data_IF_357439649503
#
_entry.id   IF_357439649503
#
_cell.length_a   1.000
_cell.length_b   1.000
_cell.length_c   1.000
_cell.angle_alpha   90.00
_cell.angle_beta   90.00
_cell.angle_gamma   90.00
#
_symmetry.space_group_name_H-M   'P 1'
#
loop_
_entity.id
_entity.type
_entity.pdbx_description
1 polymer ?
#
# COMPACT_ATOMS: atom_id res chain seq x y z
N UNK A 1 53.34 -18.55 -36.15
CA UNK A 1 52.86 -18.60 -34.18
C UNK A 1 53.55 -17.22 -33.81
N UNK A 2 52.75 -16.39 -33.50
CA UNK A 2 53.32 -15.83 -32.45
C UNK A 2 53.13 -13.98 -32.65
N UNK A 3 52.47 -13.81 -33.43
CA UNK A 3 52.39 -12.27 -34.24
C UNK A 3 50.39 -12.27 -34.43
N UNK A 4 49.87 -13.34 -34.87
CA UNK A 4 48.25 -13.38 -34.97
C UNK A 4 47.18 -13.33 -33.54
N UNK A 5 47.99 -13.31 -32.70
CA UNK A 5 47.15 -13.28 -31.18
C UNK A 5 47.44 -12.25 -30.57
N UNK A 6 47.53 -10.84 -30.88
CA UNK A 6 47.73 -9.39 -30.24
C UNK A 6 46.40 -8.43 -30.54
N UNK A 7 45.89 -8.33 -32.12
CA UNK A 7 45.09 -8.21 -32.52
C UNK A 7 43.39 -8.36 -32.05
N UNK A 8 43.04 -9.46 -31.45
CA UNK A 8 41.60 -9.86 -30.89
C UNK A 8 41.73 -9.61 -29.65
N UNK A 9 42.65 -8.65 -28.91
CA UNK A 9 42.51 -8.05 -27.30
C UNK A 9 41.92 -6.98 -27.23
N UNK A 10 41.83 -5.86 -28.61
CA UNK A 10 41.16 -4.49 -28.38
C UNK A 10 39.78 -4.40 -28.68
N UNK A 11 38.95 -5.40 -28.19
CA UNK A 11 37.26 -5.19 -28.52
C UNK A 11 36.50 -5.66 -27.15
N UNK A 12 37.49 -5.39 -25.79
CA UNK A 12 36.63 -5.46 -24.64
C UNK A 12 36.73 -4.47 -23.63
N UNK A 13 36.39 -2.96 -24.22
CA UNK A 13 36.44 -1.78 -23.01
C UNK A 13 34.67 -1.39 -23.10
N UNK A 14 34.30 -1.74 -22.68
CA UNK A 14 32.82 -1.89 -22.21
C UNK A 14 32.88 -1.14 -20.69
N UNK A 15 32.26 0.47 -21.21
CA UNK A 15 32.51 1.17 -19.59
C UNK A 15 31.30 0.66 -18.88
N UNK A 16 31.35 -0.49 -18.16
CA UNK A 16 30.51 -0.58 -16.82
C UNK A 16 30.61 0.50 -16.05
N UNK A 17 30.44 1.71 -15.35
CA UNK A 17 30.33 2.34 -14.64
C UNK A 17 28.56 2.41 -14.31
N UNK A 18 27.84 1.59 -13.18
CA UNK A 18 26.68 1.66 -13.06
C UNK A 18 27.14 2.69 -12.02
N UNK A 19 27.03 4.09 -11.98
CA UNK A 19 26.92 4.76 -11.15
C UNK A 19 25.61 4.76 -10.22
N UNK A 20 25.43 4.58 -9.40
CA UNK A 20 24.59 4.36 -7.83
C UNK A 20 24.47 5.94 -7.59
N UNK A 21 24.54 7.00 -8.41
CA UNK A 21 25.17 7.90 -7.83
C UNK A 21 23.25 8.75 -7.37
N UNK A 22 22.31 9.27 -6.68
CA UNK A 22 21.34 9.90 -6.57
C UNK A 22 21.31 11.09 -7.71
N UNK A 23 20.47 10.74 -8.96
CA UNK A 23 20.89 11.86 -9.84
C UNK A 23 19.46 12.56 -9.58
N UNK A 24 19.90 13.58 -9.26
CA UNK A 24 19.14 15.42 -9.04
C UNK A 24 19.14 15.72 -10.32
N UNK A 25 19.04 14.41 -11.37
CA UNK A 25 18.71 14.94 -12.88
C UNK A 25 17.82 14.41 -13.80
N UNK A 26 17.07 15.00 -14.42
CA UNK A 26 15.19 14.18 -14.37
C UNK A 26 15.33 13.12 -15.57
N UNK A 27 14.29 11.87 -14.79
CA UNK A 27 13.90 11.06 -15.00
C UNK A 27 13.88 11.33 -16.88
N UNK A 28 15.24 10.31 -17.61
CA UNK A 28 15.20 9.91 -19.20
C UNK A 28 14.89 8.61 -19.49
N UNK A 29 13.90 8.63 -20.57
CA UNK A 29 13.73 7.33 -21.11
C UNK A 29 14.48 7.42 -22.48
N UNK A 30 14.77 6.32 -22.65
CA UNK A 30 15.29 5.97 -24.18
C UNK A 30 14.58 4.76 -25.00
N UNK A 31 14.38 4.90 -26.33
CA UNK A 31 14.19 3.86 -27.06
C UNK A 31 15.34 3.38 -28.04
N UNK A 32 15.36 2.47 -27.95
CA UNK A 32 16.44 1.58 -28.90
C UNK A 32 15.72 0.30 -30.23
N UNK A 33 15.83 0.43 -31.00
CA UNK A 33 15.07 -0.63 -31.84
C UNK A 33 13.66 -0.63 -31.65
N UNK A 34 12.71 0.47 -31.47
CA UNK A 34 11.13 0.33 -30.97
C UNK A 34 11.15 0.02 -29.36
N UNK A 35 12.22 -0.44 -29.26
CA UNK A 35 11.79 -0.90 -27.64
C UNK A 35 12.20 0.31 -26.46
N UNK A 36 11.13 0.52 -25.55
CA UNK A 36 11.47 1.53 -24.09
C UNK A 36 12.29 0.34 -23.72
N UNK A 37 13.62 1.11 -23.23
CA UNK A 37 14.53 1.02 -21.57
C UNK A 37 14.01 1.55 -21.24
N UNK A 38 13.00 1.33 -20.67
CA UNK A 38 12.43 2.68 -19.44
C UNK A 38 13.23 2.05 -18.12
N UNK A 39 13.92 2.88 -17.25
CA UNK A 39 14.50 2.57 -15.88
C UNK A 39 13.44 2.35 -14.40
N UNK A 40 13.33 1.40 -14.23
CA UNK A 40 12.62 0.88 -13.35
C UNK A 40 12.42 1.63 -12.34
N UNK A 41 13.86 2.52 -11.71
CA UNK A 41 13.77 3.48 -9.96
C UNK A 41 13.18 4.80 -10.72
N UNK A 42 13.17 5.31 -12.22
CA UNK A 42 12.51 6.26 -12.47
C UNK A 42 10.92 6.38 -12.53
N UNK A 43 10.54 5.10 -12.86
CA UNK A 43 9.06 4.81 -12.53
C UNK A 43 8.84 4.33 -11.75
N UNK A 44 9.66 3.89 -10.33
CA UNK A 44 9.24 3.66 -9.06
C UNK A 44 8.42 5.12 -7.92
N UNK A 45 10.12 6.34 -8.76
CA UNK A 45 9.83 7.58 -7.91
C UNK A 45 8.99 8.51 -8.81
N UNK A 46 8.29 8.30 -9.85
CA UNK A 46 7.08 8.98 -10.50
C UNK A 46 5.71 7.89 -10.44
N UNK A 47 5.41 6.50 -9.41
CA UNK A 47 4.86 6.27 -9.20
C UNK A 47 4.54 6.16 -7.70
N UNK A 48 5.30 6.98 -6.93
CA UNK A 48 5.52 7.32 -5.54
C UNK A 48 4.84 8.24 -4.97
N UNK A 49 3.88 8.04 -4.37
CA UNK A 49 2.78 9.48 -4.07
C UNK A 49 3.04 10.09 -2.71
N UNK A 50 3.99 10.74 -2.86
CA UNK A 50 4.56 11.57 -1.46
C UNK A 50 3.37 11.71 -0.71
N UNK A 51 2.27 12.22 -1.23
CA UNK A 51 1.28 12.42 -0.25
C UNK A 51 0.56 11.96 0.35
N UNK A 52 0.61 10.39 -0.44
CA UNK A 52 -0.64 9.49 -0.05
C UNK A 52 -0.37 8.72 1.31
N UNK A 53 0.83 8.28 1.57
CA UNK A 53 0.73 8.03 3.09
C UNK A 53 0.33 8.79 4.04
N UNK A 54 -0.03 10.44 3.90
CA UNK A 54 -0.18 10.89 5.02
C UNK A 54 -1.50 11.64 4.29
N UNK A 55 -2.25 11.20 2.91
CA UNK A 55 -3.80 11.33 3.16
C UNK A 55 -4.42 9.65 3.32
N UNK A 56 -3.51 8.27 3.54
CA UNK A 56 -3.98 7.29 3.73
C UNK A 56 -4.76 7.51 5.48
N UNK A 57 -3.58 7.84 6.30
CA UNK A 57 -3.44 8.73 8.02
C UNK A 57 -4.50 9.28 7.71
N UNK A 58 -4.68 10.30 7.20
CA UNK A 58 -6.38 11.29 7.72
C UNK A 58 -7.34 10.39 7.02
N UNK A 59 -7.57 9.53 6.14
CA UNK A 59 -8.59 9.19 5.59
C UNK A 59 -9.00 7.92 6.78
N UNK A 60 -8.05 7.45 7.24
CA UNK A 60 -8.05 6.42 8.29
C UNK A 60 -8.29 7.09 9.85
N UNK A 61 -7.70 8.33 10.30
CA UNK A 61 -8.50 9.22 11.07
C UNK A 61 -9.92 9.39 11.31
N UNK A 62 -10.11 10.06 10.00
CA UNK A 62 -11.65 9.86 9.63
C UNK A 62 -12.96 9.11 9.70
N UNK A 63 -12.28 7.65 9.53
CA UNK A 63 -13.01 6.49 9.83
C UNK A 63 -13.23 5.70 11.20
N UNK A 64 -12.60 6.31 11.90
CA UNK A 64 -12.52 5.88 13.38
C UNK A 64 -13.69 6.75 13.98
N UNK A 65 -13.37 7.96 13.32
CA UNK A 65 -14.34 9.30 14.50
C UNK A 65 -16.25 8.87 14.41
N UNK A 66 -16.61 7.93 13.49
CA UNK A 66 -18.18 7.47 13.47
C UNK A 66 -18.12 6.65 14.31
N UNK A 67 -16.92 5.43 14.40
CA UNK A 67 -17.54 4.52 15.11
C UNK A 67 -17.80 4.71 16.87
N UNK A 68 -16.68 5.43 17.07
CA UNK A 68 -16.09 5.85 19.12
C UNK A 68 -18.00 6.92 19.11
N UNK A 69 -18.96 7.65 18.13
CA UNK A 69 -20.07 8.67 18.52
C UNK A 69 -21.27 7.41 18.22
N UNK A 70 -20.70 6.45 17.74
CA UNK A 70 -22.11 5.33 17.19
C UNK A 70 -22.72 4.71 18.46
N UNK A 71 -24.20 4.73 18.04
CA UNK A 71 -24.59 3.84 19.51
C UNK A 71 -24.26 2.61 19.29
N UNK A 72 -24.17 1.87 20.73
CA UNK A 72 -23.87 0.23 20.54
C UNK A 72 -24.91 -0.99 19.36
N UNK A 73 -26.24 -0.33 19.24
CA UNK A 73 -27.37 -0.38 18.20
C UNK A 73 -26.66 -0.73 17.12
N UNK A 74 -26.06 0.83 17.03
CA UNK A 74 -25.62 0.77 15.27
C UNK A 74 -24.29 -0.17 15.05
N UNK A 75 -23.69 -0.48 15.81
CA UNK A 75 -22.64 -1.65 15.75
C UNK A 75 -23.03 -3.14 15.47
N UNK A 76 -24.03 -3.16 16.09
CA UNK A 76 -24.47 -4.58 16.12
C UNK A 76 -24.14 -4.80 16.98
N UNK A 77 -24.00 -4.27 18.22
CA UNK A 77 -23.24 -4.63 19.72
C UNK A 77 -24.76 -5.30 20.49
N UNK A 78 -24.56 -6.14 21.79
CA UNK A 78 -25.56 -6.54 22.13
C UNK A 78 -25.82 -5.39 23.30
N UNK A 79 -27.12 -4.49 23.19
CA UNK A 79 -27.49 -3.76 24.14
C UNK A 79 -28.65 -4.12 24.88
N UNK A 80 -28.65 -3.33 26.31
CA UNK A 80 -29.69 -3.66 27.26
C UNK A 80 -30.72 -3.77 26.58
N UNK A 81 -31.53 -2.73 26.08
CA UNK A 81 -32.66 -2.72 25.03
C UNK A 81 -33.24 -3.51 24.64
N UNK A 82 -32.13 -4.50 23.83
CA UNK A 82 -32.41 -5.36 22.79
C UNK A 82 -32.63 -6.93 23.62
N UNK A 83 -32.01 -6.92 24.80
CA UNK A 83 -32.20 -7.92 25.29
C UNK A 83 -33.09 -7.79 26.61
N UNK A 84 -33.52 -6.31 27.08
CA UNK A 84 -35.10 -6.83 27.66
C UNK A 84 -36.29 -7.08 26.40
N UNK A 85 -36.02 -6.71 24.95
CA UNK A 85 -37.01 -6.84 23.85
C UNK A 85 -37.42 -8.33 24.13
N UNK A 86 -36.21 -9.06 24.02
CA UNK A 86 -36.12 -10.50 24.63
C UNK A 86 -36.48 -11.43 25.42
N UNK A 87 -36.63 -10.88 26.38
CA UNK A 87 -36.75 -11.35 28.10
C UNK A 87 -37.66 -11.09 28.12
N UNK A 88 -38.89 -9.74 27.80
CA UNK A 88 -40.08 -8.91 28.48
C UNK A 88 -39.61 -8.60 29.81
N UNK A 89 -40.74 -8.95 30.47
CA UNK A 89 -40.91 -8.64 32.28
C UNK A 89 -39.85 -9.72 32.81
N UNK A 90 -39.12 -10.35 32.10
CA UNK A 90 -38.26 -11.81 32.91
C UNK A 90 -36.74 -11.06 32.83
N UNK A 91 -36.92 -9.12 32.34
CA UNK A 91 -35.42 -9.31 31.94
C UNK A 91 -34.76 -8.92 33.62
N UNK A 92 -33.89 -9.62 34.02
CA UNK A 92 -33.04 -9.27 35.20
C UNK A 92 -33.92 -10.24 36.72
N UNK A 93 -34.61 -10.83 36.27
CA UNK A 93 -35.29 -12.08 37.44
C UNK A 93 -35.41 -13.62 36.88
N UNK A 94 -35.22 -13.86 35.95
CA UNK A 94 -34.84 -15.16 35.46
C UNK A 94 -33.99 -15.49 34.13
N UNK A 95 -33.54 -16.50 33.88
CA UNK A 95 -32.46 -16.76 32.70
C UNK A 95 -33.63 -17.25 31.38
N UNK A 96 -34.73 -17.34 31.50
CA UNK A 96 -36.16 -17.85 30.50
C UNK A 96 -36.73 -16.69 29.76
N UNK A 97 -36.65 -16.19 29.16
CA UNK A 97 -37.94 -15.24 28.51
C UNK A 97 -39.13 -15.17 28.84
N UNK A 98 -40.46 -14.20 28.74
CA UNK A 98 -41.29 -14.24 29.31
C UNK A 98 -42.12 -15.36 27.53
N UNK A 99 -42.38 -16.34 27.44
CA UNK A 99 -43.34 -17.15 26.52
C UNK A 99 -44.72 -16.30 26.00
N UNK A 100 -44.22 -15.92 24.81
CA UNK A 100 -45.73 -15.16 24.08
C UNK A 100 -46.86 -16.21 24.60
#
# INVERSE_FOLDING_TARGET
>A
MRTLFCTLALLVAVPALADDAPRNGGCVDVEVNGYKALSYECLTERLANPEGEEAARRNAAMQRSPLERSAPGQMGLATPAATSVRMGNQFGQSVHPQRP
#
